data_IF_030559816678
#
_entry.id   IF_030559816678
#
_cell.length_a   1.000
_cell.length_b   1.000
_cell.length_c   1.000
_cell.angle_alpha   90.00
_cell.angle_beta   90.00
_cell.angle_gamma   90.00
#
_symmetry.space_group_name_H-M   'P 1'
#
loop_
_entity.id
_entity.type
_entity.pdbx_description
1 polymer ?
#
# COMPACT_ATOMS: atom_id res chain seq x y z
N UNK A 1 6.06 -66.75 -15.41
CA UNK A 1 6.41 -65.60 -14.98
C UNK A 1 5.26 -64.47 -15.19
N UNK A 2 4.87 -63.90 -14.22
CA UNK A 2 3.95 -62.34 -14.23
C UNK A 2 4.34 -61.22 -14.49
N UNK A 3 3.93 -60.60 -15.46
CA UNK A 3 4.97 -58.99 -15.69
C UNK A 3 3.92 -58.28 -14.47
N UNK A 4 4.70 -57.70 -13.78
CA UNK A 4 4.10 -56.44 -13.55
C UNK A 4 3.82 -55.49 -14.23
N UNK A 5 3.03 -54.66 -14.37
CA UNK A 5 1.99 -53.68 -15.07
C UNK A 5 2.26 -52.53 -13.59
N UNK A 6 3.98 -51.38 -13.77
CA UNK A 6 3.16 -50.61 -13.01
C UNK A 6 2.15 -49.52 -13.90
N UNK A 7 1.50 -48.68 -13.11
CA UNK A 7 0.91 -47.55 -13.41
C UNK A 7 1.46 -46.55 -12.88
N UNK A 8 1.98 -45.52 -13.40
CA UNK A 8 2.31 -44.28 -12.50
C UNK A 8 1.25 -43.14 -12.82
N UNK A 9 0.64 -42.75 -11.60
CA UNK A 9 -0.34 -41.79 -11.66
C UNK A 9 0.41 -40.40 -11.12
N UNK A 10 0.36 -40.28 -12.41
CA UNK A 10 1.20 -38.16 -12.31
C UNK A 10 -0.16 -37.08 -11.75
N UNK A 11 -0.23 -36.64 -10.41
CA UNK A 11 -0.75 -36.23 -10.08
C UNK A 11 0.11 -34.55 -10.64
N UNK A 12 -1.15 -33.80 -11.19
CA UNK A 12 -1.26 -32.68 -11.86
C UNK A 12 -1.42 -31.76 -10.59
N UNK A 13 -0.59 -31.10 -9.94
CA UNK A 13 -0.75 -30.14 -8.79
C UNK A 13 -0.88 -28.75 -9.87
N UNK A 14 -2.29 -28.92 -9.73
CA UNK A 14 -2.87 -27.29 -10.66
C UNK A 14 -3.19 -26.51 -9.39
N UNK A 15 -1.49 -25.88 -9.12
CA UNK A 15 -1.15 -24.60 -8.30
C UNK A 15 -2.17 -23.72 -9.09
N UNK A 16 -3.46 -23.14 -8.97
CA UNK A 16 -4.39 -21.89 -9.35
C UNK A 16 -3.17 -20.95 -9.06
N UNK A 17 -2.65 -20.08 -9.84
CA UNK A 17 -1.53 -18.96 -9.87
C UNK A 17 -2.72 -17.77 -9.13
N UNK A 18 -2.48 -17.90 -7.91
CA UNK A 18 -3.18 -16.59 -7.72
C UNK A 18 -2.63 -15.37 -8.43
N UNK A 19 -3.59 -14.51 -9.18
CA UNK A 19 -3.02 -13.53 -10.77
C UNK A 19 -2.79 -12.91 -9.27
N UNK A 20 -1.18 -11.90 -8.60
CA UNK A 20 -0.83 -10.71 -8.58
C UNK A 20 -0.63 -10.07 -9.36
N UNK A 21 -1.81 -9.58 -10.04
CA UNK A 21 -1.33 -8.32 -11.19
C UNK A 21 -0.62 -7.42 -10.96
N UNK A 22 0.39 -7.67 -10.91
CA UNK A 22 1.89 -6.43 -10.97
C UNK A 22 1.02 -5.51 -12.05
N UNK A 23 0.67 -4.24 -11.63
CA UNK A 23 0.82 -2.87 -12.53
C UNK A 23 1.64 -3.30 -13.71
N UNK A 24 1.59 -3.08 -15.14
CA UNK A 24 2.64 -3.02 -16.33
C UNK A 24 2.97 -1.17 -16.51
N UNK A 25 4.19 -1.30 -16.37
CA UNK A 25 4.51 -0.33 -17.12
C UNK A 25 4.08 0.07 -18.65
N UNK A 26 4.19 1.53 -18.71
CA UNK A 26 3.80 1.71 -20.00
C UNK A 26 4.96 1.53 -20.93
N UNK A 27 4.44 1.21 -22.12
CA UNK A 27 5.09 0.38 -23.71
C UNK A 27 6.16 -0.83 -23.58
N UNK A 28 5.61 -1.40 -22.79
CA UNK A 28 6.63 -3.02 -22.61
C UNK A 28 7.97 -2.57 -22.36
N UNK A 29 8.36 -2.02 -21.27
CA UNK A 29 9.87 -1.47 -20.63
C UNK A 29 9.72 -1.79 -19.41
N UNK A 30 10.61 -2.98 -19.32
CA UNK A 30 11.08 -2.75 -17.95
C UNK A 30 11.30 -1.88 -16.97
N UNK A 31 10.78 -1.79 -15.82
CA UNK A 31 11.07 -0.56 -14.82
C UNK A 31 11.51 -1.17 -13.65
N UNK A 32 12.96 -0.90 -13.34
CA UNK A 32 13.33 -1.35 -11.91
C UNK A 32 12.51 -0.98 -10.72
N UNK A 33 12.57 -1.90 -9.77
CA UNK A 33 12.34 -2.01 -8.41
C UNK A 33 13.23 -0.96 -7.68
N UNK A 34 12.58 -0.19 -7.34
CA UNK A 34 13.10 0.62 -6.60
C UNK A 34 13.03 0.74 -4.99
N UNK A 35 12.10 0.03 -4.05
CA UNK A 35 11.43 -0.18 -3.21
C UNK A 35 10.61 -1.26 -3.42
N UNK A 36 10.95 -2.06 -2.54
CA UNK A 36 10.28 -3.39 -2.05
C UNK A 36 10.09 -3.73 -0.35
N UNK A 37 8.79 -4.05 -0.22
CA UNK A 37 8.20 -4.30 1.70
C UNK A 37 7.93 -5.55 1.38
N UNK A 38 7.90 -6.44 2.41
CA UNK A 38 7.13 -7.33 2.60
C UNK A 38 6.73 -7.83 3.94
N UNK A 39 7.35 -6.66 4.82
CA UNK A 39 7.53 -6.54 6.15
C UNK A 39 8.00 -7.86 7.08
N UNK A 40 8.93 -9.22 6.40
CA UNK A 40 9.29 -10.47 6.83
C UNK A 40 10.10 -9.82 7.99
N UNK A 41 11.16 -8.82 8.20
CA UNK A 41 12.02 -8.57 8.87
C UNK A 41 11.88 -7.28 10.00
N UNK A 42 12.48 -7.79 11.09
CA UNK A 42 12.15 -7.01 12.49
C UNK A 42 12.53 -5.41 12.20
N UNK A 43 13.58 -4.95 10.70
CA UNK A 43 14.40 -3.91 10.82
C UNK A 43 12.95 -2.57 9.58
N UNK A 44 12.25 -3.98 8.93
CA UNK A 44 11.09 -3.54 7.84
C UNK A 44 10.69 -2.29 8.23
N UNK A 45 10.49 -1.00 9.12
CA UNK A 45 10.12 0.05 9.17
C UNK A 45 11.39 1.33 9.55
N UNK A 46 12.63 0.57 9.43
CA UNK A 46 13.57 1.50 9.23
C UNK A 46 13.81 1.97 7.75
N UNK A 47 13.30 1.59 6.80
CA UNK A 47 13.07 2.22 5.65
C UNK A 47 11.45 3.59 5.27
N UNK A 48 10.94 3.41 6.26
CA UNK A 48 9.78 4.45 6.62
C UNK A 48 10.17 6.10 7.55
N UNK A 49 9.65 6.93 6.84
CA UNK A 49 9.79 8.08 8.05
C UNK A 49 7.79 8.17 8.37
N UNK A 50 7.85 8.26 9.48
CA UNK A 50 6.44 8.28 9.91
C UNK A 50 6.11 9.63 10.43
N UNK A 51 5.06 10.70 10.22
CA UNK A 51 4.58 11.55 10.72
C UNK A 51 4.62 11.53 12.29
N UNK A 52 4.04 10.77 12.81
CA UNK A 52 3.92 10.19 13.75
C UNK A 52 4.39 8.53 14.26
N UNK A 53 5.65 8.33 14.98
CA UNK A 53 5.86 6.88 15.07
C UNK A 53 5.50 6.12 15.78
N UNK A 54 4.77 6.89 16.95
CA UNK A 54 4.04 5.77 17.96
C UNK A 54 2.38 6.08 17.79
N UNK A 55 2.21 6.03 16.31
CA UNK A 55 1.23 5.36 15.38
C UNK A 55 1.18 4.31 14.61
N UNK A 56 2.52 3.89 14.43
CA UNK A 56 2.98 3.25 13.65
C UNK A 56 3.80 1.55 14.19
N UNK A 57 3.61 0.47 14.02
CA UNK A 57 4.13 -0.80 13.68
C UNK A 57 4.01 -1.89 13.30
N UNK A 58 5.11 -3.01 13.11
CA UNK A 58 5.16 -4.25 12.62
C UNK A 58 4.21 -4.96 13.63
N UNK A 59 3.36 -5.50 12.65
CA UNK A 59 2.02 -6.39 13.09
C UNK A 59 2.37 -7.70 12.70
N UNK A 60 1.22 -8.73 13.33
CA UNK A 60 1.17 -10.04 12.22
C UNK A 60 0.17 -10.64 12.59
N UNK A 61 -0.44 -11.55 11.87
CA UNK A 61 -1.78 -12.11 11.77
C UNK A 61 -1.87 -13.02 10.43
N UNK A 62 -2.55 -13.61 10.09
CA UNK A 62 -3.17 -14.71 9.34
C UNK A 62 -2.04 -14.78 8.22
N UNK A 63 -1.04 -15.30 9.57
CA UNK A 63 0.38 -16.17 8.45
C UNK A 63 1.42 -15.00 8.25
N UNK A 64 1.48 -13.66 7.88
CA UNK A 64 2.32 -13.07 7.43
C UNK A 64 2.31 -11.29 8.28
N UNK A 65 3.32 -10.86 7.90
CA UNK A 65 4.09 -9.48 8.78
C UNK A 65 3.51 -8.36 8.12
N UNK A 66 3.13 -7.17 8.87
CA UNK A 66 2.67 -6.12 7.87
C UNK A 66 2.92 -4.80 8.67
N UNK A 67 3.23 -3.62 8.25
CA UNK A 67 3.11 -2.52 8.69
C UNK A 67 1.60 -1.68 9.41
N UNK A 68 1.49 -1.40 10.76
CA UNK A 68 -0.32 -1.18 10.81
C UNK A 68 -0.19 -0.24 11.21
N UNK A 69 -1.10 0.44 10.94
CA UNK A 69 -1.71 2.13 11.51
C UNK A 69 -2.60 1.84 12.84
N UNK A 70 -1.92 1.64 14.11
CA UNK A 70 -2.83 1.25 15.04
C UNK A 70 -3.28 1.80 16.05
N UNK A 71 -3.42 3.15 16.15
CA UNK A 71 -4.07 4.08 16.80
C UNK A 71 -4.16 5.52 15.39
N UNK A 72 -5.05 6.46 16.30
CA UNK A 72 -4.60 7.82 15.84
C UNK A 72 -3.47 8.45 16.17
N UNK A 73 -3.27 9.14 14.68
CA UNK A 73 -2.15 9.84 14.81
C UNK A 73 -2.10 11.42 15.46
N UNK A 74 -0.61 11.73 16.79
CA UNK A 74 -1.07 13.08 17.44
C UNK A 74 -0.81 14.15 16.18
N UNK A 75 -0.09 13.99 14.79
CA UNK A 75 0.17 14.64 13.96
C UNK A 75 -0.84 15.44 13.77
N UNK A 76 -0.36 16.97 13.57
CA UNK A 76 -1.41 18.08 13.18
C UNK A 76 -0.59 18.62 11.65
N UNK A 77 -1.37 18.12 10.62
CA UNK A 77 -0.95 18.38 9.38
C UNK A 77 -1.12 19.84 9.29
N UNK A 78 0.05 20.52 8.60
CA UNK A 78 -0.37 22.34 8.46
C UNK A 78 -1.70 22.67 7.89
N UNK A 79 -2.34 22.13 6.42
CA UNK A 79 -3.55 21.93 5.94
C UNK A 79 -3.97 20.82 5.84
N UNK A 80 -5.34 20.83 5.94
CA UNK A 80 -6.72 19.74 5.87
C UNK A 80 -6.14 18.81 4.97
N UNK A 81 -5.48 17.51 5.76
CA UNK A 81 -4.76 16.15 4.88
C UNK A 81 -5.05 15.31 5.74
N UNK A 82 -4.65 14.00 5.07
CA UNK A 82 -4.77 12.47 6.19
C UNK A 82 -3.77 12.81 7.49
N UNK A 83 -3.79 12.25 8.41
CA UNK A 83 -2.92 12.47 9.60
C UNK A 83 -2.37 11.40 10.01
N UNK A 84 -2.20 10.08 9.46
CA UNK A 84 -1.77 9.23 9.71
C UNK A 84 -0.72 8.44 8.57
N UNK A 85 0.31 9.25 8.61
CA UNK A 85 1.40 9.46 7.58
C UNK A 85 2.62 8.56 7.61
N UNK A 86 2.87 7.64 6.72
CA UNK A 86 4.40 6.87 6.48
C UNK A 86 4.85 7.16 4.98
N UNK A 87 5.90 8.03 5.22
CA UNK A 87 6.56 7.85 3.65
C UNK A 87 7.71 6.83 3.53
N UNK A 88 8.36 6.09 2.57
CA UNK A 88 9.43 5.76 2.22
C UNK A 88 10.97 6.40 2.17
N UNK A 89 11.58 6.21 2.82
CA UNK A 89 12.99 7.54 3.07
C UNK A 89 14.30 7.33 1.63
N UNK A 90 14.27 8.41 1.46
CA UNK A 90 15.02 8.62 0.49
C UNK A 90 14.73 8.12 -0.48
N UNK A 91 13.41 8.20 -1.15
CA UNK A 91 12.97 7.46 -2.18
C UNK A 91 12.17 9.11 -3.05
N UNK A 92 13.02 9.33 -4.01
CA UNK A 92 12.78 10.16 -5.03
C UNK A 92 12.25 9.57 -6.46
N UNK A 93 11.01 9.88 -7.08
CA UNK A 93 10.55 9.20 -8.11
C UNK A 93 9.18 9.86 -9.16
N UNK A 94 9.51 10.16 -10.54
CA UNK A 94 8.82 10.71 -11.17
C UNK A 94 7.50 10.21 -11.21
N UNK A 95 7.61 9.85 -13.05
CA UNK A 95 6.44 8.57 -13.04
C UNK A 95 7.02 6.83 -12.19
N UNK A 96 6.19 5.97 -11.79
CA UNK A 96 6.34 5.35 -11.24
C UNK A 96 5.35 4.51 -11.39
N UNK A 97 4.98 3.04 -11.07
CA UNK A 97 4.18 1.97 -10.69
C UNK A 97 4.01 1.74 -9.31
N UNK A 98 3.05 1.18 -8.79
CA UNK A 98 2.93 1.19 -7.05
C UNK A 98 1.79 0.19 -7.22
N UNK A 99 2.46 -0.94 -6.20
CA UNK A 99 1.51 -1.74 -6.26
C UNK A 99 1.65 -2.24 -4.78
N UNK A 100 0.27 -2.22 -4.16
CA UNK A 100 0.34 -2.74 -2.02
C UNK A 100 -1.17 -3.37 -2.63
N UNK A 101 -0.88 -4.22 -1.43
CA UNK A 101 -1.74 -5.27 -0.44
C UNK A 101 -2.27 -4.17 0.67
N UNK A 102 -3.08 -3.69 0.53
CA UNK A 102 -3.79 -2.82 1.66
C UNK A 102 -4.93 -3.35 2.32
N UNK A 103 -4.94 -3.19 3.95
CA UNK A 103 -6.65 -3.63 4.60
C UNK A 103 -7.03 -2.27 5.60
N UNK A 104 -8.19 -2.32 5.39
CA UNK A 104 -8.83 -1.42 6.17
C UNK A 104 -9.07 -2.34 7.29
N UNK A 105 -9.35 -2.03 8.66
CA UNK A 105 -9.06 -3.07 9.95
C UNK A 105 -10.16 -2.21 10.52
N UNK A 106 -11.06 -1.07 10.54
CA UNK A 106 -11.65 -0.28 11.37
C UNK A 106 -12.99 -0.59 10.71
N UNK A 107 -14.00 -0.22 11.55
CA UNK A 107 -15.29 -0.39 11.37
C UNK A 107 -15.98 0.53 9.80
N UNK A 108 -16.94 -0.40 9.75
CA UNK A 108 -17.62 0.06 8.01
C UNK A 108 -18.15 1.79 8.38
N UNK A 109 -17.69 2.56 7.64
CA UNK A 109 -18.24 4.38 7.74
C UNK A 109 -17.75 4.74 6.57
N UNK A 110 -18.92 6.17 6.48
CA UNK A 110 -18.87 6.26 5.47
C UNK A 110 -17.41 7.40 4.45
N UNK A 111 -16.32 7.55 5.72
CA UNK A 111 -15.65 8.17 5.21
C UNK A 111 -14.14 6.78 5.90
N UNK A 112 -14.33 6.07 5.93
CA UNK A 112 -13.41 5.06 6.67
C UNK A 112 -12.39 4.74 5.60
N UNK A 113 -11.20 5.16 5.16
CA UNK A 113 -10.08 5.44 4.26
C UNK A 113 -8.95 4.59 4.52
N UNK A 114 -8.28 4.15 3.27
CA UNK A 114 -7.25 4.09 3.24
C UNK A 114 -6.63 4.57 1.76
N UNK A 115 -5.28 5.25 2.40
CA UNK A 115 -5.11 5.98 1.82
C UNK A 115 -3.64 6.09 1.10
N UNK A 116 -3.46 5.83 -0.16
CA UNK A 116 -1.80 5.75 -0.74
C UNK A 116 -1.57 7.37 -1.09
N UNK A 117 0.18 7.55 -0.21
CA UNK A 117 0.48 9.24 -0.99
C UNK A 117 1.82 9.04 -1.48
N UNK A 118 1.79 9.98 -2.71
CA UNK A 118 2.99 10.02 -3.35
C UNK A 118 2.89 11.77 -3.70
N UNK A 119 4.27 11.55 -4.72
CA UNK A 119 4.71 13.17 -4.92
C UNK A 119 4.79 14.45 -3.75
N UNK A 120 5.18 13.52 -2.64
CA UNK A 120 5.76 14.34 -1.48
C UNK A 120 6.90 15.40 -1.62
N UNK A 121 6.68 16.84 -1.63
CA UNK A 121 7.60 18.19 -1.25
C UNK A 121 7.86 18.29 0.25
N UNK A 122 6.77 18.31 0.76
CA UNK A 122 6.85 18.97 2.12
C UNK A 122 5.62 18.49 2.27
N UNK A 123 4.94 18.57 3.72
CA UNK A 123 3.99 18.13 4.93
C UNK A 123 2.72 18.72 4.31
N UNK A 124 2.51 19.75 3.41
CA UNK A 124 1.84 20.67 2.92
C UNK A 124 1.42 20.69 1.38
N UNK A 125 2.34 19.56 0.47
CA UNK A 125 2.39 19.94 -0.38
C UNK A 125 2.61 18.35 -1.43
N UNK A 126 2.07 17.60 -1.94
CA UNK A 126 1.71 16.06 -2.13
C UNK A 126 0.35 15.61 -2.55
N UNK A 127 0.24 14.69 -2.99
CA UNK A 127 -1.21 13.90 -3.52
C UNK A 127 -1.34 12.76 -2.98
N UNK A 128 -2.43 12.26 -2.63
CA UNK A 128 -3.19 10.80 -2.01
C UNK A 128 -4.11 10.57 -2.84
N UNK A 129 -4.81 9.63 -3.13
CA UNK A 129 -5.51 8.22 -3.59
C UNK A 129 -6.56 8.23 -1.97
N UNK A 130 -7.80 8.38 -1.74
CA UNK A 130 -8.69 8.48 -0.50
C UNK A 130 -9.07 6.96 -0.94
N UNK A 131 -9.37 6.02 -0.61
CA UNK A 131 -9.57 4.78 -1.13
C UNK A 131 -10.74 4.33 0.01
N UNK A 132 -11.88 4.47 -0.04
CA UNK A 132 -13.25 4.75 0.93
C UNK A 132 -14.25 3.40 0.59
N UNK A 133 -15.35 3.28 1.16
CA UNK A 133 -16.64 2.60 1.09
C UNK A 133 -17.43 3.52 0.23
N UNK A 134 -17.74 4.60 -0.12
CA UNK A 134 -18.35 5.24 -1.25
C UNK A 134 -18.10 6.48 -1.50
N UNK A 135 -17.94 7.01 -2.65
CA UNK A 135 -17.49 8.18 -3.29
C UNK A 135 -18.49 9.21 -2.92
N UNK A 136 -17.58 10.52 -2.43
CA UNK A 136 -18.00 11.44 -2.37
C UNK A 136 -16.95 12.85 -3.02
N UNK A 137 -17.10 13.98 -2.15
CA UNK A 137 -16.63 15.33 -2.70
C UNK A 137 -14.94 15.27 -2.10
N UNK A 138 -14.38 13.91 -1.25
CA UNK A 138 -13.71 14.04 -0.19
C UNK A 138 -13.58 12.55 0.33
N UNK A 139 -13.92 11.52 -0.78
CA UNK A 139 -13.31 10.22 -0.90
C UNK A 139 -13.14 9.41 -2.40
N UNK A 140 -12.73 8.40 -2.98
CA UNK A 140 -12.35 7.84 -3.80
C UNK A 140 -12.18 8.65 -5.14
N UNK A 141 -11.28 9.56 -5.05
CA UNK A 141 -10.48 10.26 -5.86
C UNK A 141 -8.59 10.38 -5.84
N UNK A 142 -8.50 10.95 -6.36
CA UNK A 142 -6.93 11.75 -6.24
C UNK A 142 -7.09 12.98 -5.71
N UNK A 143 -6.34 13.31 -4.40
CA UNK A 143 -6.53 14.33 -3.76
C UNK A 143 -5.56 15.16 -3.98
N UNK A 144 -5.47 16.47 -4.18
CA UNK A 144 -3.65 17.44 -3.99
C UNK A 144 -4.12 18.17 -2.84
N UNK A 145 -2.91 18.41 -2.13
CA UNK A 145 -2.57 19.04 -0.85
C UNK A 145 -1.38 20.18 -1.39
N UNK A 146 -2.36 21.20 -1.22
CA UNK A 146 -0.91 22.39 -2.26
C UNK A 146 -1.19 23.81 -1.40
N UNK A 147 -0.67 23.46 -0.08
CA UNK A 147 -0.28 24.44 0.56
C UNK A 147 -2.18 25.22 1.05
N UNK A 148 -3.11 24.12 0.57
CA UNK A 148 -4.43 24.61 1.10
C UNK A 148 -5.46 23.51 1.48
N UNK A 149 -6.01 23.46 2.42
CA UNK A 149 -7.42 22.13 2.05
C UNK A 149 -7.41 21.36 0.91
N UNK A 150 -6.90 20.06 0.89
CA UNK A 150 -7.37 19.30 0.38
C UNK A 150 -8.34 19.42 -1.02
N UNK A 151 -8.36 19.11 -2.49
CA UNK A 151 -8.93 19.09 -3.14
C UNK A 151 -9.06 18.27 -4.21
N UNK A 152 -10.25 17.57 -4.85
CA UNK A 152 -10.20 16.36 -5.70
C UNK A 152 -10.03 16.78 -6.74
N UNK A 153 -9.52 15.90 -7.79
CA UNK A 153 -8.75 16.27 -9.27
C UNK A 153 -9.04 15.61 -10.19
N UNK A 154 -9.77 14.20 -9.58
CA UNK A 154 -9.71 13.19 -10.41
C UNK A 154 -11.05 12.40 -10.41
#
# INVERSE_FOLDING_TARGET
MPRLFFISIAFVCLCALCGSGRAEAPDGVEWPVVFKEDFSSPTSVEGWEFADPSAWRLSSGEGFQFLSSFKDSAHKPPVRSPENIAWIKDLEVGSFVLDATARSTEREYGHRDVCVLFGRQDPAHFYYVHLATKADEHAHSIFLVNGEPRVSIA
#
